data_IF_827071456265
#
_entry.id   IF_827071456265
#
_cell.length_a   1.000
_cell.length_b   1.000
_cell.length_c   1.000
_cell.angle_alpha   90.00
_cell.angle_beta   90.00
_cell.angle_gamma   90.00
#
_symmetry.space_group_name_H-M   'P 1'
#
loop_
_entity.id
_entity.type
_entity.pdbx_description
1 polymer ?
#
# COMPACT_ATOMS: atom_id res chain seq x y z
N UNK A 1 2.96 10.53 -8.09
CA UNK A 1 3.15 9.14 -7.27
C UNK A 1 3.34 9.75 -6.11
N UNK A 2 3.92 9.06 -5.01
CA UNK A 2 4.01 9.53 -3.34
C UNK A 2 5.22 9.45 -3.06
N UNK A 3 5.58 10.24 -2.22
CA UNK A 3 7.28 10.50 -1.43
C UNK A 3 7.27 9.06 -1.16
N UNK A 4 8.80 8.93 -1.35
CA UNK A 4 9.39 7.52 -1.02
C UNK A 4 9.66 7.37 1.15
N UNK A 5 9.33 8.41 1.86
CA UNK A 5 9.31 8.85 2.62
C UNK A 5 7.64 8.31 3.26
N UNK A 6 6.63 8.55 2.80
CA UNK A 6 5.54 7.99 3.19
C UNK A 6 5.21 6.21 2.85
N UNK A 7 4.15 5.72 3.39
CA UNK A 7 4.26 4.16 3.74
C UNK A 7 3.67 3.91 2.22
N UNK A 8 2.71 4.49 1.56
CA UNK A 8 2.40 3.76 0.51
C UNK A 8 3.64 4.10 -0.51
N UNK A 9 4.23 5.27 -0.71
CA UNK A 9 5.35 5.82 -1.58
C UNK A 9 6.51 4.83 -1.29
N UNK A 10 6.77 4.29 0.12
CA UNK A 10 8.06 3.32 0.30
C UNK A 10 7.51 2.04 -0.44
N UNK A 11 6.53 1.81 -0.06
CA UNK A 11 5.76 0.20 -0.57
C UNK A 11 5.75 0.05 -2.30
N UNK A 12 5.19 1.39 -2.99
CA UNK A 12 5.63 1.17 -4.29
C UNK A 12 7.27 1.57 -4.45
N UNK A 13 8.19 1.79 -4.02
CA UNK A 13 9.18 2.00 -4.54
C UNK A 13 9.95 0.58 -4.44
N UNK A 14 9.67 -0.12 -2.58
CA UNK A 14 9.90 -2.09 -2.99
C UNK A 14 9.25 -2.63 -3.63
N UNK A 15 8.07 -2.46 -4.20
CA UNK A 15 7.46 -3.03 -5.53
C UNK A 15 8.60 -2.95 -6.72
N UNK A 16 8.98 -2.07 -6.88
CA UNK A 16 9.76 -1.55 -7.90
C UNK A 16 11.54 -2.36 -8.21
N UNK A 17 11.80 -2.19 -6.69
CA UNK A 17 13.09 -2.99 -6.28
C UNK A 17 12.66 -4.79 -5.98
N UNK A 18 11.58 -5.36 -5.61
CA UNK A 18 11.46 -6.40 -6.02
C UNK A 18 11.01 -6.94 -7.37
N UNK A 19 10.37 -6.29 -8.49
CA UNK A 19 10.05 -6.42 -9.44
C UNK A 19 11.29 -6.50 -10.13
N UNK A 20 12.18 -5.46 -10.16
CA UNK A 20 13.18 -5.05 -11.25
C UNK A 20 15.19 -5.42 -10.83
N UNK A 21 14.63 -5.30 -9.09
CA UNK A 21 15.95 -6.20 -9.23
C UNK A 21 17.30 -4.51 -9.42
N UNK A 22 18.35 -4.80 -9.85
CA UNK A 22 19.20 -3.74 -9.84
C UNK A 22 18.95 -2.40 -11.00
N UNK A 23 17.50 -2.98 -11.93
CA UNK A 23 17.11 -1.81 -12.41
C UNK A 23 16.16 -1.25 -12.03
N UNK A 24 15.82 -1.36 -10.52
CA UNK A 24 14.55 -0.53 -10.23
C UNK A 24 14.99 0.90 -10.61
N UNK A 25 16.08 1.65 -10.15
CA UNK A 25 16.28 3.04 -10.81
C UNK A 25 15.70 3.28 -12.28
N UNK A 26 16.23 2.59 -13.05
CA UNK A 26 15.63 2.80 -14.43
C UNK A 26 14.24 2.79 -14.65
N UNK A 27 13.61 2.16 -14.41
CA UNK A 27 12.28 1.57 -14.04
C UNK A 27 11.71 3.10 -13.64
N UNK A 28 12.74 4.26 -12.40
CA UNK A 28 11.70 5.54 -12.09
C UNK A 28 12.07 6.34 -12.82
N UNK A 29 13.62 6.09 -13.75
CA UNK A 29 13.83 7.37 -14.58
C UNK A 29 12.83 7.49 -16.11
N UNK A 30 12.60 5.79 -16.33
CA UNK A 30 11.66 6.15 -17.28
C UNK A 30 10.19 6.44 -17.14
N UNK A 31 9.52 6.16 -15.92
CA UNK A 31 8.20 6.78 -15.35
C UNK A 31 8.42 8.36 -15.36
N UNK A 32 9.74 8.84 -14.91
CA UNK A 32 9.84 10.21 -14.50
C UNK A 32 9.06 11.32 -15.20
N UNK A 33 9.29 11.33 -16.70
CA UNK A 33 8.81 12.40 -17.43
C UNK A 33 7.04 12.32 -17.57
N UNK A 34 6.51 10.87 -17.01
CA UNK A 34 5.14 10.90 -16.71
C UNK A 34 4.74 11.34 -15.49
N UNK A 35 5.74 11.84 -14.21
CA UNK A 35 4.94 11.71 -13.34
C UNK A 35 4.49 13.43 -12.90
N UNK A 36 2.97 13.45 -12.57
CA UNK A 36 2.51 15.06 -12.70
C UNK A 36 2.96 15.72 -11.24
N UNK A 37 3.16 14.62 -10.15
CA UNK A 37 3.30 14.96 -8.81
C UNK A 37 3.73 13.91 -7.91
N UNK A 38 4.65 14.62 -6.95
CA UNK A 38 4.71 13.79 -5.39
C UNK A 38 3.99 14.32 -4.65
N UNK A 39 3.39 13.94 -4.21
CA UNK A 39 2.52 13.92 -3.10
C UNK A 39 3.05 13.37 -2.16
N UNK A 40 2.80 14.28 -0.70
CA UNK A 40 3.78 13.84 0.71
C UNK A 40 3.42 12.47 1.28
N UNK A 41 2.16 12.05 1.13
CA UNK A 41 1.45 10.91 1.12
C UNK A 41 0.41 10.39 0.27
N UNK A 42 -0.22 9.22 1.25
CA UNK A 42 -1.95 8.98 0.76
C UNK A 42 -2.63 9.77 0.63
N UNK A 43 -3.54 10.37 1.47
CA UNK A 43 -4.23 11.39 2.06
C UNK A 43 -4.31 12.45 0.59
N UNK A 44 -3.03 13.07 0.52
CA UNK A 44 -3.20 13.95 -0.58
C UNK A 44 -2.73 13.68 -1.59
N UNK A 45 -2.36 12.73 -2.13
CA UNK A 45 -2.40 11.48 -3.63
C UNK A 45 -3.75 11.81 -3.84
N UNK A 46 -4.77 10.92 -2.90
CA UNK A 46 -5.91 10.41 -2.98
C UNK A 46 -6.76 11.73 -3.38
N UNK A 47 -6.82 12.99 -3.27
CA UNK A 47 -7.32 14.76 -3.16
C UNK A 47 -6.90 14.64 -4.74
N UNK A 48 -5.24 14.55 -5.26
CA UNK A 48 -5.19 14.95 -6.22
C UNK A 48 -5.95 13.82 -7.43
N UNK A 49 -5.95 12.47 -7.15
CA UNK A 49 -6.75 11.99 -7.97
C UNK A 49 -8.15 12.14 -8.14
N UNK A 50 -8.84 12.10 -7.19
CA UNK A 50 -10.14 12.51 -7.15
C UNK A 50 -10.37 13.88 -7.66
N UNK A 51 -9.50 14.92 -7.48
CA UNK A 51 -9.65 16.58 -8.39
C UNK A 51 -9.53 16.59 -9.83
N UNK A 52 -9.33 15.14 -10.20
CA UNK A 52 -8.29 15.28 -11.87
C UNK A 52 -6.81 16.06 -11.72
N UNK A 53 -6.25 16.28 -11.07
CA UNK A 53 -5.38 16.64 -11.01
C UNK A 53 -4.15 16.11 -11.52
N UNK A 54 -4.45 14.69 -11.61
CA UNK A 54 -3.47 13.70 -12.12
C UNK A 54 -4.13 12.32 -12.11
N UNK A 55 -4.55 11.53 -13.31
CA UNK A 55 -5.53 10.64 -13.79
C UNK A 55 -5.07 9.31 -13.57
N UNK A 56 -4.00 9.10 -12.54
CA UNK A 56 -3.38 7.82 -12.29
C UNK A 56 -2.85 8.04 -10.50
N UNK A 57 -2.85 7.75 -9.92
CA UNK A 57 -2.31 7.41 -8.45
C UNK A 57 -2.08 5.91 -8.08
N UNK A 58 -0.85 5.51 -7.09
CA UNK A 58 -0.61 4.44 -6.40
C UNK A 58 -1.19 4.51 -4.71
N UNK A 59 -2.07 3.45 -5.28
CA UNK A 59 -3.09 3.04 -4.13
C UNK A 59 -3.08 1.27 -3.51
N UNK A 60 -4.54 1.14 -3.41
CA UNK A 60 -4.81 -0.20 -2.37
C UNK A 60 -5.68 -0.32 -4.12
N UNK A 61 -5.47 -2.38 -4.03
CA UNK A 61 -6.68 -2.78 -4.82
C UNK A 61 -8.05 -2.45 -4.63
N UNK A 62 -8.25 -2.60 -3.05
CA UNK A 62 -9.38 -2.31 -2.31
C UNK A 62 -9.85 -0.65 -2.69
N UNK A 63 -9.61 0.25 -3.15
CA UNK A 63 -9.21 1.45 -2.77
C UNK A 63 -10.80 1.81 -4.13
N UNK A 64 -10.99 1.03 -5.04
CA UNK A 64 -11.91 0.78 -5.80
C UNK A 64 -13.85 0.91 -4.91
N UNK A 65 -13.57 0.33 -3.81
CA UNK A 65 -14.28 0.15 -3.05
C UNK A 65 -15.61 1.61 -2.30
N UNK A 66 -14.11 2.26 -2.48
CA UNK A 66 -14.47 4.00 -2.33
C UNK A 66 -15.72 4.48 -2.99
N UNK A 67 -15.48 4.22 -4.73
CA UNK A 67 -16.03 4.51 -5.66
C UNK A 67 -17.53 3.85 -5.73
N UNK A 68 -18.61 4.32 -6.01
CA UNK A 68 -19.55 4.06 -6.44
C UNK A 68 -19.50 2.57 -8.10
N UNK A 69 -20.35 1.79 -7.99
CA UNK A 69 -20.23 0.56 -9.09
C UNK A 69 -20.16 1.77 -10.39
N UNK A 70 -20.79 2.38 -10.50
CA UNK A 70 -20.98 3.62 -11.75
C UNK A 70 -19.60 4.18 -12.08
N UNK A 71 -19.06 4.36 -11.39
CA UNK A 71 -17.66 5.10 -11.37
C UNK A 71 -16.75 4.31 -12.63
N UNK A 72 -15.99 5.84 -13.17
CA UNK A 72 -15.03 4.60 -14.48
C UNK A 72 -13.95 4.78 -13.80
N UNK A 73 -13.27 5.17 -12.24
CA UNK A 73 -11.97 4.80 -11.44
C UNK A 73 -12.20 3.55 -11.14
N UNK A 74 -11.42 2.91 -11.58
CA UNK A 74 -11.01 1.54 -11.48
C UNK A 74 -9.38 1.23 -10.80
N UNK A 75 -9.13 0.51 -9.80
CA UNK A 75 -8.05 -0.38 -9.67
C UNK A 75 -7.52 -1.08 -10.23
N UNK A 76 -6.08 -1.33 -10.55
CA UNK A 76 -5.87 -2.89 -11.47
C UNK A 76 -4.68 -2.94 -10.32
N UNK A 77 -3.86 -4.11 -10.97
CA UNK A 77 -2.71 -4.80 -10.71
C UNK A 77 -1.70 -5.05 -11.78
N UNK A 78 -0.68 -4.40 -11.63
CA UNK A 78 0.01 -4.75 -12.75
C UNK A 78 0.66 -5.97 -13.01
N UNK A 79 0.61 -6.56 -14.15
CA UNK A 79 1.00 -7.83 -14.32
C UNK A 79 2.34 -8.66 -13.96
N UNK A 80 3.23 -7.98 -13.44
CA UNK A 80 4.43 -7.87 -12.78
C UNK A 80 3.27 -9.01 -11.21
N UNK A 81 2.54 -8.31 -10.75
CA UNK A 81 1.81 -8.55 -9.77
C UNK A 81 1.67 -7.94 -8.66
N UNK A 82 0.79 -7.58 -7.40
CA UNK A 82 0.60 -6.73 -6.56
C UNK A 82 1.46 -7.13 -5.21
N UNK A 83 2.45 -5.89 -4.40
CA UNK A 83 2.79 -5.97 -3.63
C UNK A 83 1.64 -6.25 -2.37
N UNK A 84 2.49 -6.70 -1.50
CA UNK A 84 1.41 -7.15 -0.16
C UNK A 84 1.87 -6.17 0.63
N UNK A 85 0.57 -5.58 1.34
CA UNK A 85 1.20 -4.60 2.34
C UNK A 85 0.27 -5.51 3.21
N UNK A 86 0.93 -5.50 4.56
CA UNK A 86 0.33 -5.85 5.61
C UNK A 86 0.65 -5.37 7.31
N UNK A 87 -0.76 -4.79 7.98
CA UNK A 87 -0.67 -4.19 8.98
C UNK A 87 -0.49 -4.58 9.92
N UNK A 88 0.59 -4.87 11.08
CA UNK A 88 0.77 -5.30 12.26
C UNK A 88 1.05 -4.66 13.61
N UNK A 89 0.06 -5.36 14.42
CA UNK A 89 0.08 -4.61 15.81
C UNK A 89 1.27 -5.17 16.34
N UNK A 90 1.94 -4.86 17.55
CA UNK A 90 3.02 -5.77 18.49
C UNK A 90 2.50 -5.39 19.70
N UNK A 91 2.87 -5.91 21.19
CA UNK A 91 3.20 -5.21 22.36
C UNK A 91 4.76 -5.08 22.39
N UNK A 92 4.58 -3.57 22.56
CA UNK A 92 6.06 -3.07 23.07
C UNK A 92 6.72 -3.33 24.32
N UNK A 93 8.07 -4.15 24.03
CA UNK A 93 8.57 -5.01 25.25
C UNK A 93 8.85 -4.14 26.59
N UNK A 94 8.54 -4.40 27.41
CA UNK A 94 8.37 -3.55 29.01
C UNK A 94 8.78 -4.44 30.09
N UNK A 95 9.23 -4.10 31.30
CA UNK A 95 8.99 -4.57 32.36
C UNK A 95 7.64 -5.31 33.06
N UNK A 96 7.24 -4.97 32.91
CA UNK A 96 5.80 -4.87 32.85
C UNK A 96 4.80 -4.75 31.76
N UNK A 97 4.01 -5.65 31.19
CA UNK A 97 2.86 -5.60 30.24
C UNK A 97 1.45 -5.72 30.83
N UNK A 98 0.77 -4.53 30.79
CA UNK A 98 -0.49 -3.97 31.40
C UNK A 98 -1.27 -5.38 30.63
N UNK A 99 -2.18 -6.23 31.44
CA UNK A 99 -3.57 -7.21 30.17
C UNK A 99 -4.12 -6.91 29.24
N UNK A 100 -4.56 -5.18 29.63
CA UNK A 100 -5.14 -4.66 27.99
C UNK A 100 -4.71 -4.38 26.93
N UNK A 101 -3.40 -4.94 26.98
CA UNK A 101 -2.50 -4.84 25.79
C UNK A 101 -2.76 -6.00 25.18
N UNK A 102 -2.43 -7.44 25.87
CA UNK A 102 -3.10 -8.74 25.48
C UNK A 102 -4.23 -8.85 24.75
N UNK A 103 -5.26 -8.35 26.00
CA UNK A 103 -6.62 -7.96 25.55
C UNK A 103 -6.89 -7.29 24.05
N UNK A 104 -5.89 -6.30 24.15
CA UNK A 104 -6.05 -5.54 22.41
C UNK A 104 -5.30 -6.43 20.93
N UNK A 105 -4.53 -7.21 21.25
CA UNK A 105 -4.15 -7.89 20.44
C UNK A 105 -4.82 -9.22 20.11
N UNK A 106 -5.87 -9.72 21.33
CA UNK A 106 -6.55 -10.71 20.94
C UNK A 106 -8.03 -9.82 20.19
N UNK A 107 -8.85 -8.61 20.44
CA UNK A 107 -9.71 -8.35 20.26
C UNK A 107 -9.62 -7.82 18.58
N UNK A 108 -8.30 -6.98 18.18
CA UNK A 108 -8.16 -7.02 17.06
C UNK A 108 -7.99 -8.30 15.28
N UNK A 109 -8.35 -9.24 16.44
CA UNK A 109 -8.52 -10.75 15.65
C UNK A 109 -10.18 -11.37 15.54
N UNK A 110 -10.58 -10.74 16.23
CA UNK A 110 -12.19 -11.18 16.27
C UNK A 110 -12.72 -10.62 15.05
N UNK A 111 -13.71 -11.10 14.75
CA UNK A 111 -14.34 -10.86 13.22
C UNK A 111 -14.79 -9.27 13.38
N UNK A 112 -15.58 -9.07 14.10
CA UNK A 112 -16.09 -7.72 14.78
C UNK A 112 -14.90 -6.67 14.25
N UNK A 113 -13.85 -6.87 14.41
CA UNK A 113 -12.72 -5.62 14.46
C UNK A 113 -12.26 -5.60 13.01
N UNK A 114 -12.02 -6.93 12.58
CA UNK A 114 -12.09 -7.27 10.85
C UNK A 114 -12.96 -6.98 10.15
N UNK A 115 -13.90 -7.20 10.42
CA UNK A 115 -15.26 -6.45 9.45
C UNK A 115 -14.78 -5.09 9.66
N UNK A 116 -15.04 -4.80 10.81
CA UNK A 116 -14.74 -3.02 10.88
C UNK A 116 -14.10 -2.21 9.89
N UNK A 117 -12.49 -3.10 10.38
CA UNK A 117 -11.37 -2.68 9.21
C UNK A 117 -11.70 -2.78 7.04
N UNK A 118 -12.35 -3.97 7.08
CA UNK A 118 -12.92 -4.05 5.58
C UNK A 118 -13.94 -2.78 5.21
N UNK A 119 -14.77 -2.51 5.97
CA UNK A 119 -15.73 -1.46 6.02
C UNK A 119 -15.55 -0.15 6.14
N UNK A 120 -14.37 -0.13 6.88
CA UNK A 120 -14.05 1.36 7.21
C UNK A 120 -12.89 1.64 6.56
N UNK A 121 -11.58 0.89 6.48
CA UNK A 121 -10.46 1.24 6.41
C UNK A 121 -10.18 0.65 4.67
N UNK A 122 -11.17 0.17 4.45
CA UNK A 122 -11.03 -0.81 2.89
C UNK A 122 -9.89 -1.14 2.99
N UNK A 123 -9.40 -2.31 3.90
CA UNK A 123 -8.59 -3.07 3.44
C UNK A 123 -9.29 -4.52 4.08
N UNK A 124 -8.73 -5.65 3.12
CA UNK A 124 -8.37 -6.94 3.36
C UNK A 124 -8.83 -7.52 4.82
N UNK A 125 -9.60 -8.30 5.49
CA UNK A 125 -9.14 -9.14 6.57
C UNK A 125 -8.57 -9.82 6.88
N UNK A 126 -7.18 -10.02 7.87
CA UNK A 126 -6.52 -11.45 8.19
C UNK A 126 -7.74 -12.73 8.58
N UNK A 127 -8.58 -12.66 9.02
CA UNK A 127 -9.44 -13.56 9.42
C UNK A 127 -10.11 -14.18 8.53
N UNK A 128 -10.16 -15.92 8.24
CA UNK A 128 -11.88 -16.30 7.61
C UNK A 128 -13.00 -15.83 7.87
N UNK A 129 -13.22 -13.94 7.07
CA UNK A 129 -14.80 -13.80 7.59
C UNK A 129 -15.35 -13.72 6.24
N UNK A 130 -16.70 -13.46 6.51
CA UNK A 130 -17.40 -13.59 5.47
C UNK A 130 -17.07 -11.70 4.85
N UNK A 131 -16.83 -11.80 3.57
CA UNK A 131 -17.35 -10.55 2.69
C UNK A 131 -18.34 -10.02 2.57
N UNK A 132 -18.32 -8.83 1.94
CA UNK A 132 -20.21 -8.59 1.17
C UNK A 132 -19.64 -8.51 -0.21
N UNK A 133 -20.81 -8.28 -1.28
CA UNK A 133 -20.19 -8.69 -2.28
C UNK A 133 -19.80 -7.98 -3.47
N UNK A 134 -19.48 -6.37 -3.10
CA UNK A 134 -19.03 -5.56 -3.19
C UNK A 134 -17.59 -5.72 -3.32
N UNK A 135 -17.08 -6.66 -2.40
CA UNK A 135 -15.43 -6.88 -2.89
C UNK A 135 -15.28 -7.94 -4.12
N UNK A 136 -16.61 -8.89 -4.74
CA UNK A 136 -15.99 -9.09 -5.87
C UNK A 136 -15.73 -8.06 -6.99
N UNK A 137 -15.81 -6.89 -6.98
CA UNK A 137 -15.04 -6.26 -7.78
C UNK A 137 -13.70 -5.77 -7.50
N UNK A 138 -13.00 -6.52 -6.52
CA UNK A 138 -11.93 -6.16 -5.96
C UNK A 138 -10.83 -6.68 -6.98
N UNK A 139 -9.54 -5.74 -7.78
CA UNK A 139 -8.84 -7.12 -8.75
C UNK A 139 -8.04 -7.90 -8.04
N UNK A 140 -7.99 -8.93 -8.39
CA UNK A 140 -6.94 -10.12 -7.19
C UNK A 140 -6.07 -10.38 -8.57
N UNK A 141 -4.76 -10.88 -7.99
CA UNK A 141 -3.57 -11.36 -8.25
C UNK A 141 -3.23 -12.64 -7.88
N UNK A 142 -2.54 -13.73 -8.51
CA UNK A 142 -2.08 -14.86 -8.15
C UNK A 142 -0.75 -14.64 -8.12
N UNK A 143 -0.07 -13.57 -8.87
CA UNK A 143 1.09 -13.29 -8.42
C UNK A 143 1.14 -11.99 -7.50
N UNK A 144 2.27 -12.61 -6.62
CA UNK A 144 2.29 -11.44 -5.06
C UNK A 144 3.98 -11.21 -5.49
N UNK A 145 4.55 -9.85 -5.18
CA UNK A 145 5.58 -9.27 -5.36
C UNK A 145 5.66 -9.38 -4.23
N UNK A 146 7.16 -9.84 -3.34
CA UNK A 146 7.40 -10.33 -2.06
C UNK A 146 8.94 -9.79 -2.45
N UNK A 147 9.54 -8.62 -1.41
CA UNK A 147 11.07 -7.80 -0.79
C UNK A 147 11.83 -8.90 -0.35
N UNK A 148 12.59 -9.13 -0.73
CA UNK A 148 13.49 -10.03 0.08
C UNK A 148 13.92 -9.49 1.13
N UNK A 149 14.26 -10.27 2.22
CA UNK A 149 14.82 -9.88 3.42
C UNK A 149 16.37 -8.68 3.47
N UNK A 150 17.21 -8.88 2.56
CA UNK A 150 18.43 -8.53 2.28
C UNK A 150 18.04 -6.96 1.77
N UNK A 151 16.80 -6.79 1.18
CA UNK A 151 16.52 -5.44 0.17
C UNK A 151 15.51 -4.42 2.05
N UNK A 152 15.36 -4.84 2.45
CA UNK A 152 14.47 -4.40 3.79
C UNK A 152 15.38 -3.49 4.72
N UNK A 153 16.89 -4.10 4.81
CA UNK A 153 17.61 -3.41 5.22
C UNK A 153 18.08 -2.64 4.58
N UNK A 154 17.95 -1.67 3.06
CA UNK A 154 18.26 -0.93 2.13
C UNK A 154 17.31 -0.05 2.41
N UNK A 155 16.41 0.11 2.91
CA UNK A 155 14.81 0.81 2.65
C UNK A 155 15.71 1.95 2.68
N UNK A 156 16.10 2.65 3.55
CA UNK A 156 17.07 3.94 3.62
C UNK A 156 17.77 4.33 2.44
N UNK A 157 18.87 3.58 2.37
CA UNK A 157 19.77 3.65 0.74
C UNK A 157 18.43 3.72 -0.72
N UNK A 158 17.75 3.13 -0.71
CA UNK A 158 16.75 3.22 -2.03
C UNK A 158 15.97 4.49 -1.94
N UNK A 159 15.52 5.10 -0.53
CA UNK A 159 14.74 5.99 -0.32
C UNK A 159 15.76 7.16 -0.52
N UNK A 160 16.74 7.10 -0.07
CA UNK A 160 18.19 8.39 -0.77
C UNK A 160 18.13 8.65 -2.18
N UNK A 161 18.35 7.25 -2.95
CA UNK A 161 18.44 7.58 -3.88
C UNK A 161 17.07 7.85 -5.38
N UNK A 162 16.36 6.95 -4.67
CA UNK A 162 14.57 7.69 -5.19
C UNK A 162 14.54 9.30 -5.13
N UNK A 163 14.73 9.85 -3.99
CA UNK A 163 14.36 11.31 -3.59
C UNK A 163 15.39 11.51 -4.45
N UNK A 164 16.95 11.87 -4.82
CA UNK A 164 18.12 12.45 -5.47
C UNK A 164 17.22 12.39 -7.15
N UNK A 165 16.47 10.92 -7.40
CA UNK A 165 16.36 10.85 -8.81
C UNK A 165 15.07 12.30 -9.16
N UNK A 166 14.11 11.69 -8.20
CA UNK A 166 13.03 12.54 -8.52
C UNK A 166 13.39 14.17 -8.05
N UNK A 167 13.96 14.59 -7.74
CA UNK A 167 14.24 15.70 -7.29
C UNK A 167 15.03 16.46 -8.48
N UNK A 168 15.96 15.88 -9.30
CA UNK A 168 16.85 16.06 -10.65
C UNK A 168 15.54 16.44 -11.65
#
# INVERSE_FOLDING_TARGET
VLDPNSFTGQEFMMWTVAVYGDGWLNFWKELKPAIKTVAPGWSEGWVKFTTNEAPLMVGYATSDLYFDEKSSDKSFIPSEGGYIYIEGASIVAKKEIKDGAKLFIDYILEEKFQRLMAEKNYMLPVTDIKLGDEYNRVPTSTKLVKVKTKDLEKIEEYKKELIKLLKK
#
